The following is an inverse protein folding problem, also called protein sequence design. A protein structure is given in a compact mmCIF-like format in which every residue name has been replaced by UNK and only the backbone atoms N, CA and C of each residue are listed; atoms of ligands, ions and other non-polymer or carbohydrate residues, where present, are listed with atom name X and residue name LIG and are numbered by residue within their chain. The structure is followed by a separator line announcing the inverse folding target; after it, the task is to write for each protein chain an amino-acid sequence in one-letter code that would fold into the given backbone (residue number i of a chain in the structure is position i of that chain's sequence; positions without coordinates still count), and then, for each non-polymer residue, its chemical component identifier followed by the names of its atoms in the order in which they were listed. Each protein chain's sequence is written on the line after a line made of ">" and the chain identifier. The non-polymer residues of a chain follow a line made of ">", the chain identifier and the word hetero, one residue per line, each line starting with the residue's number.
data_IF_803887092736
#
_entry.id   IF_803887092736
#
_cell.length_a   1.000
_cell.length_b   1.000
_cell.length_c   1.000
_cell.angle_alpha   90.00
_cell.angle_beta   90.00
_cell.angle_gamma   90.00
#
_symmetry.space_group_name_H-M   'P 1'
#
loop_
_entity.id
_entity.type
_entity.pdbx_description
1 polymer ?
#
# COMPACT_ATOMS: atom_id res chain seq x y z
N UNK A 1 -16.37 8.11 -18.53
CA UNK A 1 -15.56 7.36 -16.77
C UNK A 1 -14.30 6.84 -17.21
N UNK A 2 -13.14 7.52 -16.45
CA UNK A 2 -12.44 7.00 -16.99
C UNK A 2 -10.93 5.77 -16.12
N UNK A 3 -11.65 4.71 -15.61
CA UNK A 3 -11.19 3.73 -14.99
C UNK A 3 -10.49 3.01 -15.44
N UNK A 4 -10.36 2.97 -17.19
CA UNK A 4 -9.29 2.61 -17.81
C UNK A 4 -7.80 3.32 -17.88
N UNK A 5 -7.88 4.67 -17.70
CA UNK A 5 -6.80 5.30 -16.97
C UNK A 5 -5.79 5.24 -15.99
N UNK A 6 -6.68 4.85 -14.87
CA UNK A 6 -6.18 4.36 -13.87
C UNK A 6 -4.68 3.24 -13.55
N UNK A 7 -3.97 3.63 -13.13
CA UNK A 7 -2.40 3.17 -13.37
C UNK A 7 -2.14 2.37 -11.71
N UNK A 8 -1.59 1.03 -11.64
CA UNK A 8 -1.04 0.41 -10.80
C UNK A 8 0.17 2.08 -9.62
N UNK A 9 0.72 2.54 -10.43
CA UNK A 9 1.18 3.86 -9.87
C UNK A 9 0.14 4.77 -9.04
N UNK A 10 -0.94 4.91 -9.68
CA UNK A 10 -2.17 6.02 -9.34
C UNK A 10 -3.09 5.42 -8.05
N UNK A 11 -2.78 3.98 -7.54
CA UNK A 11 -3.25 3.34 -6.49
C UNK A 11 -2.31 3.06 -5.40
N UNK A 12 -0.64 2.89 -5.90
CA UNK A 12 0.60 3.03 -5.15
C UNK A 12 0.16 4.28 -4.14
N UNK A 13 0.11 5.67 -4.93
CA UNK A 13 0.16 7.15 -4.59
C UNK A 13 -1.18 7.67 -4.28
N UNK A 14 -2.34 6.62 -3.89
CA UNK A 14 -3.54 7.54 -3.67
C UNK A 14 -4.04 8.21 -4.25
N UNK A 15 -3.60 8.39 -5.76
CA UNK A 15 -4.58 9.18 -6.99
C UNK A 15 -5.25 8.30 -7.75
N UNK A 16 -6.03 7.61 -7.64
CA UNK A 16 -6.90 6.82 -8.78
C UNK A 16 -7.86 7.44 -9.06
N UNK A 17 -8.49 8.68 -8.15
CA UNK A 17 -9.06 9.42 -8.54
C UNK A 17 -10.83 8.89 -8.17
N UNK A 18 -11.00 7.51 -7.47
CA UNK A 18 -12.10 7.18 -7.10
C UNK A 18 -12.34 7.73 -6.11
N UNK A 19 -13.68 7.56 -5.39
CA UNK A 19 -14.13 8.10 -4.47
C UNK A 19 -13.65 7.17 -2.91
N UNK A 20 -12.64 7.94 -2.14
CA UNK A 20 -12.27 7.24 -0.88
C UNK A 20 -13.07 6.00 -0.34
N UNK A 21 -12.91 4.79 -0.11
CA UNK A 21 -13.66 4.24 1.13
C UNK A 21 -13.07 4.09 2.52
N UNK A 22 -12.49 4.96 2.69
CA UNK A 22 -11.61 5.31 4.29
C UNK A 22 -12.46 6.39 4.79
N UNK A 23 -12.01 6.04 6.09
CA UNK A 23 -13.36 7.11 7.13
C UNK A 23 -14.67 6.68 7.17
N UNK A 24 -16.00 7.54 6.71
CA UNK A 24 -16.98 7.43 6.77
C UNK A 24 -17.78 6.54 5.70
N UNK A 25 -16.95 6.67 4.75
CA UNK A 25 -17.20 5.49 3.93
C UNK A 25 -16.50 3.81 3.95
N UNK A 26 -15.29 3.58 5.38
CA UNK A 26 -15.40 2.37 5.56
C UNK A 26 -16.31 1.19 5.60
N UNK A 27 -17.20 1.88 6.92
CA UNK A 27 -18.17 0.61 7.06
C UNK A 27 -19.11 0.70 5.93
N UNK A 28 -19.54 1.19 5.09
CA UNK A 28 -20.17 0.00 4.01
C UNK A 28 -19.45 -0.27 2.88
N UNK A 29 -17.99 -0.05 2.93
CA UNK A 29 -17.58 -0.92 1.95
C UNK A 29 -16.83 -2.15 2.30
N UNK A 30 -16.76 -2.21 3.34
CA UNK A 30 -16.28 -3.51 4.62
C UNK A 30 -17.53 -4.71 4.67
N UNK A 31 -18.73 -4.03 4.83
CA UNK A 31 -19.65 -4.68 4.45
C UNK A 31 -20.58 -5.08 3.44
N UNK A 32 -19.99 -4.37 2.15
CA UNK A 32 -20.15 -5.05 0.65
C UNK A 32 -19.92 -6.34 0.45
N UNK A 33 -20.35 -7.06 -0.43
CA UNK A 33 -20.66 -8.38 -0.76
C UNK A 33 -19.59 -8.66 -1.31
N UNK A 34 -18.50 -7.38 -1.92
CA UNK A 34 -17.52 -8.12 -3.10
C UNK A 34 -16.57 -6.69 -2.74
N UNK A 35 -15.69 -6.43 -2.14
CA UNK A 35 -14.77 -5.28 -1.85
C UNK A 35 -13.70 -4.66 -2.88
N UNK A 36 -13.58 -5.32 -4.12
CA UNK A 36 -12.76 -5.07 -5.28
C UNK A 36 -13.72 -4.62 -6.03
N UNK A 37 -15.36 -4.74 -5.97
CA UNK A 37 -16.60 -4.17 -7.33
C UNK A 37 -16.77 -3.25 -6.31
N UNK A 38 -17.06 -3.08 -5.19
CA UNK A 38 -17.50 -1.68 -4.46
C UNK A 38 -16.20 -0.53 -4.98
N UNK A 39 -15.32 -0.57 -4.23
CA UNK A 39 -14.48 -0.03 -4.93
C UNK A 39 -13.78 0.29 -6.31
N UNK A 40 -14.28 -0.04 -7.34
CA UNK A 40 -13.78 -0.17 -8.24
C UNK A 40 -15.43 0.96 -9.17
N UNK A 41 -16.34 0.14 -8.67
CA UNK A 41 -17.49 0.91 -9.21
C UNK A 41 -17.95 2.67 -7.89
N UNK A 42 -17.04 3.31 -7.50
CA UNK A 42 -16.98 4.13 -6.61
C UNK A 42 -17.21 5.50 -7.53
N UNK A 43 -17.63 6.66 -7.48
CA UNK A 43 -17.76 7.46 -8.78
C UNK A 43 -16.03 8.09 -8.53
N UNK A 44 -15.79 8.49 -9.99
CA UNK A 44 -14.27 9.40 -9.95
C UNK A 44 -15.38 10.80 -9.87
N UNK A 45 -14.11 11.28 -8.48
CA UNK A 45 -13.87 12.32 -7.73
C UNK A 45 -13.39 13.25 -7.90
N UNK A 46 -12.24 12.74 -8.86
CA UNK A 46 -10.94 13.79 -9.50
C UNK A 46 -10.33 13.11 -10.54
N UNK A 47 -9.46 13.48 -10.88
CA UNK A 47 -8.77 13.13 -12.21
C UNK A 47 -7.44 11.99 -12.19
N UNK A 48 -7.53 11.26 -12.67
CA UNK A 48 -6.41 9.80 -12.26
C UNK A 48 -5.37 10.73 -12.20
N UNK A 49 -4.25 10.23 -11.40
CA UNK A 49 -2.78 11.04 -11.21
C UNK A 49 -3.05 12.37 -10.35
N UNK A 50 -3.83 12.91 -10.14
CA UNK A 50 -4.53 14.10 -9.89
C UNK A 50 -4.62 14.07 -8.31
N UNK A 51 -4.95 14.85 -7.75
CA UNK A 51 -4.61 15.37 -6.16
C UNK A 51 -4.96 13.73 -5.02
N UNK A 52 -4.56 13.94 -4.19
CA UNK A 52 -4.65 12.89 -2.95
C UNK A 52 -6.00 12.19 -2.38
N UNK A 53 -6.32 11.45 -2.87
CA UNK A 53 -7.52 11.14 -1.79
C UNK A 53 -7.35 9.27 -1.17
N UNK A 54 -6.68 9.43 0.16
CA UNK A 54 -6.47 8.16 0.84
C UNK A 54 -7.53 7.38 0.77
N UNK A 55 -7.29 6.02 0.45
CA UNK A 55 -8.02 4.74 0.26
C UNK A 55 -7.40 3.54 0.54
N UNK A 56 -8.02 3.16 1.75
CA UNK A 56 -8.21 1.52 1.76
C UNK A 56 -8.11 0.54 0.84
N UNK A 57 -9.20 0.93 -0.36
CA UNK A 57 -9.81 0.11 -1.11
C UNK A 57 -8.63 0.79 -2.17
N UNK A 58 -8.03 1.33 -2.47
CA UNK A 58 -6.81 1.84 -3.53
C UNK A 58 -5.55 0.65 -2.92
N UNK A 59 -5.82 0.39 -1.54
CA UNK A 59 -4.47 -0.59 -1.26
C UNK A 59 -5.21 -2.19 -1.06
N UNK A 60 -6.39 -2.22 -1.47
CA UNK A 60 -7.05 -3.75 -1.58
C UNK A 60 -7.20 -4.23 -3.01
N UNK A 61 -7.07 -2.93 -3.99
CA UNK A 61 -7.03 -3.19 -5.18
C UNK A 61 -5.59 -3.49 -5.29
N UNK A 62 -4.88 -3.42 -5.50
CA UNK A 62 -3.62 -3.61 -5.31
C UNK A 62 -3.11 -5.39 -4.95
N UNK A 63 -3.65 -5.41 -3.36
CA UNK A 63 -3.45 -6.91 -2.88
C UNK A 63 -4.46 -8.61 -4.17
N UNK A 64 -5.33 -7.69 -4.71
CA UNK A 64 -6.35 -8.45 -6.38
C UNK A 64 -5.67 -8.52 -6.42
N UNK A 65 -4.53 -7.37 -7.12
CA UNK A 65 -4.04 -7.26 -8.71
C UNK A 65 -2.52 -8.42 -8.64
N UNK A 66 -2.12 -8.19 -7.32
CA UNK A 66 -1.40 -9.07 -6.80
C UNK A 66 -1.53 -11.12 -6.94
N UNK A 67 -2.75 -10.94 -5.92
CA UNK A 67 -3.48 -12.11 -6.20
C UNK A 67 -3.76 -12.79 -7.51
N UNK A 68 -4.27 -11.74 -8.68
CA UNK A 68 -4.59 -12.37 -9.70
C UNK A 68 -3.37 -12.36 -10.71
N UNK A 69 -2.47 -11.98 -10.40
CA UNK A 69 -1.62 -11.83 -11.28
C UNK A 69 -0.61 -13.16 -11.49
N UNK A 70 -0.65 -13.38 -9.81
CA UNK A 70 0.41 -14.45 -9.45
C UNK A 70 0.06 -15.76 -9.03
N UNK A 71 -1.36 -15.63 -8.84
CA UNK A 71 -1.95 -17.22 -8.89
C UNK A 71 -1.71 -17.27 -7.40
N UNK A 72 -0.85 -16.45 -6.23
CA UNK A 72 -0.90 -16.66 -4.97
C UNK A 72 -1.49 -15.80 -4.38
N UNK A 73 -1.64 -16.03 -3.10
CA UNK A 73 -2.34 -14.67 -1.80
C UNK A 73 -1.51 -13.93 -1.53
N UNK A 74 -1.91 -13.07 -1.36
CA UNK A 74 -0.84 -12.08 -0.56
C UNK A 74 -0.03 -12.07 0.56
N UNK A 75 -0.93 -13.17 1.28
CA UNK A 75 -0.34 -13.30 2.50
C UNK A 75 0.62 -14.27 2.33
N UNK A 76 0.81 -15.18 1.14
CA UNK A 76 2.19 -15.81 0.85
C UNK A 76 2.89 -15.33 -0.19
N UNK A 77 2.55 -14.62 -0.83
CA UNK A 77 3.42 -13.17 -1.48
C UNK A 77 4.44 -12.64 -0.15
N UNK A 78 3.97 -12.28 0.16
CA UNK A 78 4.56 -11.35 1.67
C UNK A 78 5.31 -12.31 2.53
N UNK A 79 4.75 -13.70 3.13
CA UNK A 79 5.74 -14.40 3.66
C UNK A 79 6.93 -14.75 2.69
N UNK A 80 6.78 -15.14 1.60
CA UNK A 80 8.01 -15.61 0.64
C UNK A 80 9.06 -14.18 0.46
N UNK A 81 8.28 -13.23 0.06
CA UNK A 81 9.27 -12.07 -0.28
C UNK A 81 9.79 -10.92 0.72
N UNK A 82 9.31 -11.09 2.02
CA UNK A 82 9.60 -10.35 3.22
C UNK A 82 9.76 -11.20 4.60
N UNK A 83 8.57 -12.36 4.98
CA UNK A 83 8.58 -13.13 5.61
C UNK A 83 10.19 -13.81 5.87
N UNK A 84 10.22 -15.01 5.05
CA UNK A 84 11.42 -15.15 4.76
C UNK A 84 12.82 -14.45 5.23
N UNK A 85 12.94 -13.67 3.94
CA UNK A 85 14.35 -12.79 4.08
C UNK A 85 14.74 -11.97 5.06
N UNK A 86 13.95 -11.60 6.42
CA UNK A 86 14.08 -11.03 6.94
C UNK A 86 13.85 -11.79 8.02
N UNK A 87 13.32 -13.05 8.21
CA UNK A 87 13.40 -13.98 9.41
C UNK A 87 12.08 -13.44 10.42
N UNK A 88 10.98 -12.91 9.41
CA UNK A 88 9.67 -12.48 10.49
C UNK A 88 9.11 -13.14 10.21
N UNK A 89 7.86 -13.74 11.13
CA UNK A 89 6.30 -14.49 11.24
C UNK A 89 5.90 -13.57 10.49
N UNK A 90 4.86 -13.67 9.39
CA UNK A 90 3.65 -12.69 9.10
C UNK A 90 2.45 -13.89 9.18
N UNK A 91 1.53 -13.48 9.96
CA UNK A 91 0.39 -14.26 10.68
C UNK A 91 -0.66 -14.26 9.34
N UNK A 92 -1.58 -14.72 9.25
CA UNK A 92 -2.74 -14.68 8.56
C UNK A 92 -3.32 -13.33 9.10
N UNK A 93 -4.07 -12.65 7.97
CA UNK A 93 -5.03 -11.44 8.47
C UNK A 93 -6.56 -11.32 7.94
N UNK A 94 -7.29 -10.69 7.86
CA UNK A 94 -8.96 -10.39 7.17
C UNK A 94 -8.24 -10.70 5.81
N UNK A 95 -9.79 -11.09 5.48
CA UNK A 95 -9.77 -11.22 3.99
C UNK A 95 -11.22 -10.53 3.99
N UNK A 96 -11.31 -10.36 2.59
CA UNK A 96 -12.81 -9.83 1.92
C UNK A 96 -13.50 -10.87 1.56
N UNK A 97 -14.90 -10.85 1.18
CA UNK A 97 -15.63 -12.21 0.64
C UNK A 97 -15.77 -12.86 -0.03
N UNK A 98 -14.43 -12.57 -0.74
CA UNK A 98 -13.88 -13.38 -1.79
C UNK A 98 -12.56 -14.03 -1.55
N UNK A 99 -12.18 -13.95 -0.91
CA UNK A 99 -10.63 -14.47 -0.05
C UNK A 99 -9.43 -13.81 0.01
N UNK A 100 -9.86 -12.88 -0.64
CA UNK A 100 -8.50 -11.81 -1.07
C UNK A 100 -7.99 -11.24 0.36
N UNK A 101 -6.53 -11.39 1.11
CA UNK A 101 -6.23 -10.32 2.13
C UNK A 101 -6.52 -9.15 1.94
N UNK A 102 -6.70 -8.56 3.04
CA UNK A 102 -6.89 -6.73 2.97
C UNK A 102 -5.76 -6.24 2.82
N UNK A 103 -5.62 -5.15 1.90
CA UNK A 103 -4.60 -4.98 1.38
C UNK A 103 -3.97 -3.72 1.37
N UNK A 104 -4.79 -3.19 3.03
CA UNK A 104 -4.88 -1.72 3.31
C UNK A 104 -4.27 -1.65 5.01
N UNK A 105 -4.55 -2.16 5.68
CA UNK A 105 -4.73 -2.54 7.34
C UNK A 105 -4.53 -3.92 7.53
N UNK A 106 -4.84 -4.18 8.50
CA UNK A 106 -4.94 -5.55 9.75
C UNK A 106 -3.98 -6.23 9.88
N UNK A 107 -2.73 -6.13 9.09
CA UNK A 107 -1.24 -7.00 8.89
C UNK A 107 -0.77 -6.86 9.95
N UNK A 108 -0.64 -8.11 11.17
CA UNK A 108 0.05 -8.12 11.87
C UNK A 108 1.46 -8.56 12.04
N UNK A 109 2.72 -7.37 12.54
CA UNK A 109 4.07 -7.72 12.58
C UNK A 109 4.18 -7.75 14.34
N UNK A 110 4.99 -8.48 14.79
CA UNK A 110 5.75 -8.36 15.95
C UNK A 110 6.37 -7.07 16.26
N UNK A 111 6.90 -6.57 17.04
CA UNK A 111 7.60 -5.26 16.95
C UNK A 111 9.51 -5.46 16.24
N UNK A 112 9.68 -6.42 16.46
CA UNK A 112 11.11 -7.45 16.13
C UNK A 112 11.50 -6.73 14.77
N UNK A 113 9.61 -7.71 13.97
CA UNK A 113 9.73 -7.75 12.68
C UNK A 113 9.77 -6.48 12.31
N UNK A 114 8.80 -5.25 12.75
CA UNK A 114 8.59 -3.89 12.11
C UNK A 114 10.37 -3.22 12.45
N UNK A 115 11.39 -3.75 13.68
CA UNK A 115 12.55 -3.03 13.47
C UNK A 115 13.36 -4.04 12.03
N UNK A 116 13.30 -4.82 11.63
CA UNK A 116 14.27 -5.64 10.57
C UNK A 116 13.49 -4.82 9.29
N UNK A 117 12.45 -4.92 8.98
CA UNK A 117 11.82 -4.07 7.77
C UNK A 117 12.36 -2.93 8.11
N UNK A 118 12.26 -2.10 8.84
CA UNK A 118 12.97 -0.63 9.27
C UNK A 118 14.35 -0.88 8.92
N UNK A 119 15.31 -1.51 9.39
CA UNK A 119 16.50 -1.80 8.91
C UNK A 119 17.04 -2.32 7.54
N UNK A 120 16.07 -2.98 6.79
CA UNK A 120 16.54 -3.22 5.16
C UNK A 120 15.92 -2.25 4.81
N UNK A 121 15.03 -1.32 4.84
CA UNK A 121 14.43 -0.35 4.43
C UNK A 121 15.69 1.16 4.46
N UNK A 122 16.25 0.89 5.40
CA UNK A 122 17.86 2.09 5.94
C UNK A 122 19.05 1.47 5.03
N UNK A 123 19.04 0.04 4.75
CA UNK A 123 20.02 -0.38 4.32
C UNK A 123 19.95 -0.60 2.77
N UNK A 124 19.29 0.11 2.16
CA UNK A 124 18.86 0.56 0.85
C UNK A 124 18.57 -1.12 0.26
N UNK A 125 17.47 -1.76 1.10
CA UNK A 125 16.95 -2.94 0.74
C UNK A 125 17.99 -4.19 1.00
N UNK A 126 18.85 -4.26 1.36
CA UNK A 126 19.33 -5.55 2.28
C UNK A 126 19.40 -5.70 3.59
N UNK A 127 19.47 -7.16 3.63
CA UNK A 127 19.17 -7.43 5.25
C UNK A 127 20.49 -8.77 5.33
N UNK A 128 20.83 -8.85 6.22
CA UNK A 128 22.35 -9.98 6.47
C UNK A 128 22.35 -10.26 5.32
N UNK A 129 23.37 -9.20 4.68
CA UNK A 129 23.73 -9.50 3.32
C UNK A 129 22.79 -9.68 2.55
N UNK A 130 21.73 -9.68 2.24
CA UNK A 130 20.68 -10.87 1.68
C UNK A 130 20.24 -9.45 0.72
N UNK A 131 20.01 -9.63 -0.48
CA UNK A 131 19.07 -8.09 -1.39
C UNK A 131 17.67 -9.00 -1.55
N UNK A 132 16.73 -7.87 -0.56
CA UNK A 132 15.16 -8.20 -0.18
C UNK A 132 14.79 -6.99 -1.19
N UNK A 133 14.64 -6.11 -1.69
CA UNK A 133 14.20 -5.08 -2.23
C UNK A 133 15.07 -4.17 -3.29
N UNK A 134 14.94 -4.12 -4.55
CA UNK A 134 16.18 -2.89 -5.17
C UNK A 134 16.06 -1.91 -4.19
N UNK A 135 17.37 -0.89 -4.15
CA UNK A 135 17.63 -0.27 -3.52
C UNK A 135 16.86 1.38 -4.84
N UNK A 136 16.83 0.82 -5.88
CA UNK A 136 16.25 1.74 -6.76
C UNK A 136 14.92 1.42 -6.49
N UNK A 137 14.16 0.58 -5.92
CA UNK A 137 12.51 0.86 -5.82
C UNK A 137 12.08 1.73 -4.63
N UNK A 138 12.96 1.47 -3.70
CA UNK A 138 12.88 2.35 -2.31
C UNK A 138 12.97 3.51 -2.92
N UNK A 139 13.93 4.00 -3.78
CA UNK A 139 14.24 5.78 -3.76
C UNK A 139 12.91 6.08 -4.70
N UNK A 140 12.51 5.25 -5.86
CA UNK A 140 11.48 5.38 -6.50
C UNK A 140 10.08 5.39 -5.51
N UNK A 141 9.77 4.79 -4.65
CA UNK A 141 8.93 5.07 -3.56
C UNK A 141 9.20 6.02 -2.64
N UNK A 142 10.24 6.37 -2.58
CA UNK A 142 10.58 7.99 -1.85
C UNK A 142 10.11 9.06 -2.51
N UNK A 143 10.14 9.02 -4.01
CA UNK A 143 9.62 10.23 -5.08
C UNK A 143 8.27 10.47 -4.34
N UNK A 144 7.58 11.78 -3.70
CA UNK A 144 6.72 12.49 -3.96
C UNK A 144 5.59 12.62 -5.18
N UNK A 145 4.82 12.27 -5.09
CA UNK A 145 3.87 12.15 -6.41
C UNK A 145 2.58 13.21 -5.89
N UNK A 146 2.20 13.12 -4.65
CA UNK A 146 1.21 13.96 -4.73
C UNK A 146 1.24 14.46 -2.64
N UNK A 147 0.65 15.64 -2.36
CA UNK A 147 0.63 15.33 -0.67
C UNK A 147 -0.56 15.49 0.31
N UNK A 148 -0.65 14.95 1.37
CA UNK A 148 -1.42 14.53 2.52
C UNK A 148 -2.19 16.36 2.47
N UNK A 149 -3.35 16.90 1.90
CA UNK A 149 -4.19 17.90 2.64
C UNK A 149 -4.26 17.75 3.88
N UNK A 150 -3.96 16.84 4.62
CA UNK A 150 -4.04 17.48 6.08
C UNK A 150 -2.88 17.82 6.79
N UNK A 151 -1.56 17.52 6.53
CA UNK A 151 -0.28 17.50 6.91
C UNK A 151 0.09 18.33 5.78
N UNK A 152 0.35 18.65 4.83
CA UNK A 152 0.84 18.80 4.10
C UNK A 152 2.35 18.24 3.35
N UNK A 153 2.35 17.25 4.36
CA UNK A 153 3.59 15.99 3.93
C UNK A 153 3.69 15.35 2.46
N UNK A 154 4.78 14.73 1.59
CA UNK A 154 4.98 14.69 0.28
C UNK A 154 4.47 12.85 0.40
N UNK A 155 3.56 12.50 -0.62
CA UNK A 155 3.40 11.27 -0.25
C UNK A 155 3.72 10.55 -1.96
N UNK A 156 4.41 9.61 -1.45
CA UNK A 156 4.96 8.72 -2.96
C UNK A 156 4.26 7.24 -3.10
N UNK A 157 4.74 5.67 -3.32
CA UNK A 157 4.76 4.84 -3.26
C UNK A 157 4.30 4.69 -1.55
N UNK A 158 3.55 4.39 -1.37
CA UNK A 158 2.57 4.19 0.25
C UNK A 158 3.92 4.64 1.33
N UNK A 159 4.61 5.82 1.36
CA UNK A 159 5.34 6.47 2.03
C UNK A 159 4.46 8.12 2.13
N UNK A 160 4.55 8.59 3.38
CA UNK A 160 4.45 9.63 3.87
C UNK A 160 6.25 10.71 4.00
N UNK A 161 6.59 11.68 3.38
CA UNK A 161 7.85 12.34 3.64
C UNK A 161 7.38 13.47 4.27
N UNK A 162 8.42 13.91 4.61
CA UNK A 162 8.60 14.77 5.79
C UNK A 162 10.16 15.43 6.20
N UNK A 163 10.60 16.71 6.54
CA UNK A 163 11.76 16.90 7.14
C UNK A 163 11.45 17.44 8.48
N UNK A 164 12.80 17.23 9.61
CA UNK A 164 12.59 17.81 10.71
C UNK A 164 14.14 17.81 10.99
N UNK A 165 14.45 19.00 10.99
CA UNK A 165 15.73 20.01 11.37
C UNK A 165 16.62 19.72 10.19
N UNK A 166 16.28 19.38 8.77
CA UNK A 166 17.01 18.92 7.60
C UNK A 166 17.36 17.55 7.46
N UNK A 167 16.86 16.58 8.15
CA UNK A 167 16.78 15.51 8.01
C UNK A 167 15.49 14.88 8.03
N UNK A 168 15.14 14.01 6.63
CA UNK A 168 14.50 13.57 5.70
C UNK A 168 13.88 12.08 6.84
N UNK A 169 12.08 12.07 7.28
CA UNK A 169 11.43 11.00 7.56
C UNK A 169 10.63 10.54 6.65
N UNK A 170 10.86 9.06 6.62
CA UNK A 170 9.71 8.67 5.67
C UNK A 170 9.50 7.94 6.89
N UNK A 171 7.48 7.59 6.47
CA UNK A 171 6.31 6.75 7.31
C UNK A 171 5.36 6.41 6.82
N UNK A 172 4.71 5.31 6.98
CA UNK A 172 3.72 4.78 6.30
C UNK A 172 2.08 4.15 7.41
#
# INVERSE_FOLDING_TARGET
>A
PRLEEVTIGHLLSMQAGLERTSGANYGSWVTSSNWVADALTRPIVAEPGGRMLYSTGSSHLLSAILTQASGESTHRLANAWLGEPLNIRIPPWDRDPQGIYLGGNNMLLAPRGLVRFGEMIRNGGTFDGARVVSGRWIETSWQPRTASRWTGHGYGYGWFMTETAGQPHYYG
#
